data_IF_610993800212
#
_entry.id   IF_610993800212
#
_cell.length_a   1.000
_cell.length_b   1.000
_cell.length_c   1.000
_cell.angle_alpha   90.00
_cell.angle_beta   90.00
_cell.angle_gamma   90.00
#
_symmetry.space_group_name_H-M   'P 1'
#
loop_
_entity.id
_entity.type
_entity.pdbx_description
1 polymer ?
#
# COMPACT_ATOMS: atom_id res chain seq x y z
N UNK A 1 34.41 61.61 3.81
CA UNK A 1 34.75 60.54 3.08
C UNK A 1 34.56 59.41 3.25
N UNK A 2 34.37 58.82 4.80
CA UNK A 2 34.46 57.52 4.74
C UNK A 2 32.74 57.55 5.19
N UNK A 3 32.16 58.16 5.49
CA UNK A 3 31.10 58.22 6.10
C UNK A 3 30.27 57.89 4.89
N UNK A 4 30.32 59.06 3.78
CA UNK A 4 29.30 58.87 2.36
C UNK A 4 29.94 57.64 2.05
N UNK A 5 30.80 56.97 1.84
CA UNK A 5 31.26 55.57 1.28
C UNK A 5 30.29 54.97 2.07
N UNK A 6 29.94 55.05 3.38
CA UNK A 6 29.19 53.26 4.50
C UNK A 6 27.53 53.94 3.37
N UNK A 7 27.36 55.34 3.98
CA UNK A 7 25.95 55.17 3.18
C UNK A 7 25.71 54.81 1.98
N UNK A 8 26.78 54.78 0.88
CA UNK A 8 26.49 54.66 -0.42
C UNK A 8 25.87 52.84 -0.36
N UNK A 9 27.30 52.32 0.30
CA UNK A 9 26.54 50.64 0.41
C UNK A 9 25.82 50.60 1.46
N UNK A 10 25.46 51.03 2.02
CA UNK A 10 23.89 50.56 2.73
C UNK A 10 22.77 51.04 2.18
N UNK A 11 23.00 51.57 1.55
CA UNK A 11 21.67 52.07 0.48
C UNK A 11 21.84 51.01 -1.03
N UNK A 12 22.87 50.75 -1.33
CA UNK A 12 23.02 49.57 -2.49
C UNK A 12 22.30 47.88 -1.95
N UNK A 13 23.07 47.78 -1.06
CA UNK A 13 22.70 46.13 -0.12
C UNK A 13 20.99 46.45 0.16
N UNK A 14 20.61 47.29 0.58
CA UNK A 14 18.96 47.71 1.23
C UNK A 14 18.24 47.58 -0.85
N UNK A 15 18.62 48.13 -1.90
CA UNK A 15 18.06 48.03 -2.82
C UNK A 15 18.12 46.68 -3.20
N UNK A 16 19.57 46.06 -2.93
CA UNK A 16 19.92 44.38 -3.70
C UNK A 16 18.88 43.30 -3.03
N UNK A 17 18.17 43.88 -1.88
CA UNK A 17 17.64 43.12 -0.60
C UNK A 17 16.08 43.44 -1.59
N UNK A 18 15.61 44.85 -1.73
CA UNK A 18 14.09 44.92 -1.73
C UNK A 18 14.33 43.97 -3.60
N UNK A 19 15.11 44.37 -4.23
CA UNK A 19 15.14 43.58 -5.67
C UNK A 19 14.81 42.05 -5.51
N UNK A 20 15.54 41.54 -4.53
CA UNK A 20 15.90 40.04 -4.25
C UNK A 20 14.25 39.52 -4.05
N UNK A 21 13.94 40.51 -2.71
CA UNK A 21 12.88 40.00 -2.11
C UNK A 21 11.65 40.20 -3.64
N UNK A 22 11.42 41.17 -3.85
CA UNK A 22 10.25 40.84 -4.88
C UNK A 22 10.33 40.06 -6.01
N UNK A 23 11.27 39.66 -6.68
CA UNK A 23 11.46 38.68 -7.37
C UNK A 23 11.30 37.45 -6.63
N UNK A 24 11.86 36.94 -5.97
CA UNK A 24 11.39 35.68 -4.56
C UNK A 24 10.26 35.63 -4.53
N UNK A 25 9.64 36.39 -4.28
CA UNK A 25 7.66 36.51 -3.77
C UNK A 25 7.02 36.77 -5.05
N UNK A 26 7.43 37.08 -6.70
CA UNK A 26 6.78 36.54 -7.47
C UNK A 26 7.01 35.76 -7.95
N UNK A 27 7.96 34.91 -7.65
CA UNK A 27 8.51 33.54 -7.86
C UNK A 27 7.65 32.40 -7.11
N UNK A 28 7.69 32.71 -5.84
CA UNK A 28 6.66 31.60 -5.09
C UNK A 28 5.19 32.03 -5.09
N UNK A 29 4.85 33.40 -5.40
CA UNK A 29 3.31 33.51 -6.11
C UNK A 29 3.09 32.60 -7.18
N UNK A 30 3.83 32.50 -7.82
CA UNK A 30 3.86 32.04 -9.40
C UNK A 30 3.54 30.31 -9.26
N UNK A 31 4.12 29.68 -8.43
CA UNK A 31 4.53 28.42 -7.79
C UNK A 31 2.73 27.95 -7.28
N UNK A 32 2.35 29.04 -6.69
CA UNK A 32 1.19 28.27 -5.99
C UNK A 32 -0.11 29.11 -6.80
N UNK A 33 0.20 29.80 -7.47
CA UNK A 33 -1.03 30.04 -8.55
C UNK A 33 -1.24 28.78 -9.11
N UNK A 34 0.64 28.41 -9.47
CA UNK A 34 0.44 26.71 -10.25
C UNK A 34 -0.16 25.96 -9.97
N UNK A 35 0.31 25.76 -8.40
CA UNK A 35 -0.06 24.61 -8.14
C UNK A 35 -1.46 24.66 -7.63
N UNK A 36 -2.60 25.73 -7.88
CA UNK A 36 -3.70 25.25 -7.63
C UNK A 36 -4.87 25.63 -8.41
N UNK A 37 -4.46 26.01 -9.77
CA UNK A 37 -4.58 25.80 -11.15
C UNK A 37 -4.59 24.22 -11.16
N UNK A 38 -3.36 23.79 -10.83
CA UNK A 38 -3.49 22.68 -11.39
C UNK A 38 -4.11 21.32 -10.65
N UNK A 39 -4.61 21.81 -9.18
CA UNK A 39 -5.57 20.90 -8.45
C UNK A 39 -6.89 21.28 -9.58
N UNK A 40 -7.40 22.66 -9.39
CA UNK A 40 -8.63 22.48 -9.84
C UNK A 40 -8.82 21.96 -11.19
N UNK A 41 -7.88 21.70 -11.61
CA UNK A 41 -8.31 21.23 -13.50
C UNK A 41 -8.09 19.31 -12.52
N UNK A 42 -7.18 19.08 -11.46
CA UNK A 42 -7.12 17.83 -11.35
C UNK A 42 -8.36 17.30 -10.65
N UNK A 43 -9.60 18.40 -9.97
CA UNK A 43 -10.91 17.89 -9.44
C UNK A 43 -11.64 17.43 -10.37
N UNK A 44 -11.53 18.45 -12.14
CA UNK A 44 -12.74 18.40 -12.58
C UNK A 44 -12.49 16.97 -13.46
N UNK A 45 -10.71 16.58 -13.72
CA UNK A 45 -10.67 15.44 -14.60
C UNK A 45 -10.89 14.01 -13.70
N UNK A 46 -10.27 14.22 -12.55
CA UNK A 46 -10.56 12.88 -11.52
C UNK A 46 -10.64 12.91 -9.67
N UNK A 47 -11.69 12.64 -9.13
CA UNK A 47 -11.49 12.70 -7.92
C UNK A 47 -9.65 11.76 -7.41
N UNK A 48 -9.61 11.17 -7.76
CA UNK A 48 -8.33 10.83 -7.57
C UNK A 48 -6.58 10.50 -7.80
N UNK A 49 -6.98 11.92 -8.87
CA UNK A 49 -6.02 12.63 -9.43
C UNK A 49 -5.91 13.56 -8.75
N UNK A 50 -6.67 14.29 -7.97
CA UNK A 50 -6.05 15.09 -6.93
C UNK A 50 -6.32 14.60 -5.94
N UNK A 51 -6.67 13.53 -5.26
CA UNK A 51 -6.43 12.82 -4.22
C UNK A 51 -4.20 13.01 -4.11
N UNK A 52 -3.71 11.96 -5.54
CA UNK A 52 -2.38 11.94 -5.59
C UNK A 52 -1.89 13.36 -5.75
N UNK A 53 -2.60 14.27 -6.03
CA UNK A 53 -1.67 15.28 -6.10
C UNK A 53 -1.57 16.52 -5.08
N UNK A 54 -2.82 16.32 -3.90
CA UNK A 54 -2.84 16.36 -2.54
C UNK A 54 -1.51 16.03 -2.02
N UNK A 55 -1.11 14.66 -1.84
CA UNK A 55 -0.59 13.23 -0.94
C UNK A 55 0.73 13.37 -1.62
N UNK A 56 0.95 13.67 -2.62
CA UNK A 56 2.34 14.10 -3.37
C UNK A 56 2.82 12.18 -3.57
N UNK A 57 1.76 11.42 -3.53
CA UNK A 57 1.96 10.14 -4.24
C UNK A 57 2.05 9.71 -5.06
N UNK A 58 2.68 8.84 -5.51
CA UNK A 58 3.23 8.12 -6.72
C UNK A 58 1.83 7.33 -7.28
N UNK A 59 1.07 6.96 -8.33
CA UNK A 59 0.63 5.69 -8.71
C UNK A 59 1.61 4.46 -8.34
N UNK A 60 0.98 3.64 -7.16
CA UNK A 60 1.49 2.15 -7.30
C UNK A 60 0.75 1.69 -9.00
N UNK A 61 1.93 1.59 -9.73
CA UNK A 61 1.65 1.16 -11.11
C UNK A 61 2.31 -0.42 -10.67
N UNK A 62 0.84 -1.39 -10.76
CA UNK A 62 0.90 -3.03 -10.65
C UNK A 62 1.67 -3.07 -12.31
N UNK A 63 2.89 -3.10 -11.98
CA UNK A 63 3.40 -3.72 -13.94
C UNK A 63 3.25 -5.26 -13.74
N UNK A 64 2.30 -5.42 -14.63
CA UNK A 64 2.04 -6.77 -15.23
C UNK A 64 2.73 -7.65 -15.68
N UNK A 65 4.24 -7.13 -16.13
CA UNK A 65 5.07 -7.50 -17.20
C UNK A 65 5.81 -8.32 -16.08
N UNK A 66 6.05 -7.91 -14.39
CA UNK A 66 6.50 -8.73 -13.25
C UNK A 66 5.36 -9.86 -13.34
N UNK A 67 4.38 -9.89 -13.67
CA UNK A 67 3.52 -11.15 -12.95
C UNK A 67 4.40 -12.74 -13.75
N UNK A 68 5.23 -13.76 -12.73
CA UNK A 68 5.65 -14.73 -13.20
C UNK A 68 5.04 -15.37 -13.12
N UNK A 69 4.13 -16.11 -14.25
CA UNK A 69 3.06 -17.17 -13.90
C UNK A 69 3.54 -18.36 -14.21
N UNK A 70 3.45 -19.26 -13.06
CA UNK A 70 4.29 -20.49 -12.87
C UNK A 70 2.78 -21.59 -13.51
N UNK A 71 3.13 -22.32 -14.70
CA UNK A 71 2.80 -23.40 -15.22
C UNK A 71 2.58 -24.62 -14.08
N UNK A 72 4.21 -25.38 -13.82
CA UNK A 72 4.77 -26.19 -13.49
C UNK A 72 5.26 -26.14 -11.95
N UNK A 73 5.75 -27.20 -11.19
CA UNK A 73 6.29 -26.79 -10.04
C UNK A 73 8.05 -25.80 -10.30
N UNK A 74 8.38 -26.81 -11.05
CA UNK A 74 9.79 -26.51 -11.86
C UNK A 74 9.88 -24.95 -12.11
N UNK A 75 9.00 -24.03 -12.28
CA UNK A 75 8.91 -22.79 -12.62
C UNK A 75 9.03 -22.00 -11.24
N UNK A 76 8.89 -22.91 -10.59
CA UNK A 76 8.80 -21.91 -9.09
C UNK A 76 10.23 -21.79 -8.50
N UNK A 77 10.57 -20.66 -7.84
CA UNK A 77 11.67 -20.50 -7.22
C UNK A 77 11.91 -21.29 -6.20
N UNK A 78 13.49 -22.29 -6.12
CA UNK A 78 13.74 -23.42 -5.97
C UNK A 78 13.32 -23.84 -4.10
N UNK A 79 13.25 -22.93 -3.32
CA UNK A 79 12.22 -22.47 -1.57
C UNK A 79 11.06 -23.34 -1.45
N UNK A 80 10.50 -22.78 -2.79
CA UNK A 80 8.88 -23.24 -2.65
C UNK A 80 8.76 -24.42 -3.49
N UNK A 81 10.00 -24.94 -4.35
CA UNK A 81 9.55 -26.08 -5.17
C UNK A 81 8.38 -27.57 -3.75
N UNK A 82 9.50 -27.30 -3.07
CA UNK A 82 9.10 -28.44 -1.59
C UNK A 82 7.77 -28.21 -1.32
N UNK A 83 7.54 -26.90 -0.68
CA UNK A 83 6.40 -27.00 -0.41
C UNK A 83 5.13 -27.21 -0.92
N UNK A 84 5.20 -26.18 -2.32
CA UNK A 84 4.53 -26.62 -3.28
C UNK A 84 4.18 -28.09 -4.10
N UNK A 85 5.25 -28.94 -3.35
CA UNK A 85 5.28 -30.09 -4.34
C UNK A 85 3.80 -30.97 -3.78
N UNK A 86 3.18 -31.56 -5.12
CA UNK A 86 2.14 -32.62 -4.64
C UNK A 86 2.56 -33.32 -3.82
N UNK A 87 2.15 -33.80 -2.52
CA UNK A 87 2.33 -35.10 -1.67
C UNK A 87 2.21 -36.11 -2.75
N UNK A 88 2.64 -37.49 -2.33
CA UNK A 88 1.83 -38.57 -3.50
C UNK A 88 1.04 -39.05 -2.05
N UNK A 89 -0.45 -39.34 -2.31
CA UNK A 89 -1.28 -39.79 -1.54
C UNK A 89 -1.87 -40.97 -1.60
N UNK A 90 -1.79 -42.03 -1.01
CA UNK A 90 -2.44 -43.40 -1.36
C UNK A 90 -3.79 -42.92 -2.15
N UNK A 91 -4.31 -43.69 -3.57
CA UNK A 91 -5.42 -43.34 -3.81
C UNK A 91 -6.54 -43.45 -2.96
N UNK A 92 -6.49 -44.38 -2.43
CA UNK A 92 -7.71 -44.92 -1.05
C UNK A 92 -8.03 -43.63 -0.30
N UNK A 93 -7.05 -43.14 -0.16
CA UNK A 93 -7.20 -42.05 0.48
C UNK A 93 -7.63 -40.47 -0.26
N UNK A 94 -7.13 -40.74 -1.22
CA UNK A 94 -7.67 -39.56 -1.89
C UNK A 94 -9.48 -39.59 -2.37
N UNK A 95 -9.97 -40.70 -2.52
CA UNK A 95 -11.47 -41.54 -3.18
C UNK A 95 -11.74 -40.78 -1.34
N UNK A 96 -11.24 -41.19 0.07
CA UNK A 96 -12.14 -40.81 0.93
C UNK A 96 -11.92 -39.33 1.09
N UNK A 97 -11.58 -38.49 0.89
CA UNK A 97 -11.85 -37.13 1.00
C UNK A 97 -12.66 -36.39 0.06
N UNK A 98 -13.17 -37.16 -1.18
CA UNK A 98 -14.24 -36.94 -1.80
C UNK A 98 -15.69 -37.62 -1.27
N UNK A 99 -15.38 -38.54 -0.38
CA UNK A 99 -16.53 -38.93 0.13
C UNK A 99 -17.42 -38.63 1.18
N UNK A 100 -18.79 -38.10 1.05
CA UNK A 100 -19.58 -37.09 1.57
C UNK A 100 -19.08 -37.56 3.10
N UNK A 101 -19.36 -36.34 4.19
CA UNK A 101 -19.20 -36.97 5.59
C UNK A 101 -20.56 -37.36 6.26
N UNK A 102 -20.59 -38.52 7.02
CA UNK A 102 -21.73 -39.31 7.11
C UNK A 102 -22.28 -38.20 8.67
N UNK A 103 -23.19 -38.24 9.02
CA UNK A 103 -24.20 -37.77 10.16
C UNK A 103 -23.75 -38.64 11.44
N UNK A 104 -23.25 -40.00 11.07
CA UNK A 104 -22.61 -40.77 12.63
C UNK A 104 -21.26 -40.26 12.78
N UNK A 105 -20.22 -40.23 12.03
CA UNK A 105 -19.33 -39.09 11.70
C UNK A 105 -18.66 -38.22 12.44
N UNK A 106 -20.33 -37.57 11.91
CA UNK A 106 -20.18 -35.86 12.83
C UNK A 106 -20.40 -36.16 13.74
N UNK A 107 -21.33 -36.86 14.44
CA UNK A 107 -21.79 -37.12 16.19
C UNK A 107 -20.91 -37.37 16.82
N UNK A 108 -20.01 -38.57 16.15
CA UNK A 108 -18.83 -39.16 16.96
C UNK A 108 -17.94 -38.60 17.10
N UNK A 109 -17.63 -37.81 16.57
CA UNK A 109 -16.96 -36.36 16.40
C UNK A 109 -17.18 -35.31 17.68
N UNK A 110 -18.30 -35.02 17.05
CA UNK A 110 -18.72 -34.53 18.49
C UNK A 110 -18.76 -34.66 19.58
N UNK A 111 -18.69 -35.62 19.67
CA UNK A 111 -18.93 -36.46 21.32
C UNK A 111 -17.02 -36.67 21.55
N UNK A 112 -16.63 -36.90 20.74
CA UNK A 112 -15.11 -36.84 20.91
C UNK A 112 -14.46 -36.03 21.98
N UNK A 113 -14.71 -34.22 21.27
CA UNK A 113 -14.45 -33.13 21.73
C UNK A 113 -14.61 -33.11 23.54
N UNK A 114 -13.57 -32.17 23.63
CA UNK A 114 -13.67 -32.41 25.34
C UNK A 114 -14.72 -31.56 25.72
N UNK A 115 -15.97 -32.16 26.36
CA UNK A 115 -16.34 -31.00 27.31
C UNK A 115 -16.07 -29.92 28.13
N UNK A 116 -15.81 -28.88 28.42
CA UNK A 116 -16.06 -27.88 29.67
C UNK A 116 -14.42 -27.20 29.48
N UNK A 117 -13.75 -27.15 27.65
CA UNK A 117 -13.06 -26.18 27.52
C UNK A 117 -12.92 -25.03 27.29
N UNK A 118 -12.30 -23.47 27.76
CA UNK A 118 -12.47 -22.70 27.75
C UNK A 118 -12.94 -22.37 25.96
N UNK A 119 -13.54 -21.13 25.73
CA UNK A 119 -13.88 -20.87 24.24
C UNK A 119 -12.56 -20.01 23.92
N UNK A 120 -12.28 -20.52 22.38
CA UNK A 120 -11.58 -20.11 21.40
C UNK A 120 -11.09 -18.82 21.67
N UNK A 121 -10.71 -17.94 20.25
CA UNK A 121 -10.79 -16.80 20.29
C UNK A 121 -12.30 -16.31 19.44
N UNK A 122 -12.67 -17.19 18.78
CA UNK A 122 -14.53 -17.18 18.19
C UNK A 122 -15.78 -17.26 19.61
N UNK A 123 -15.07 -17.25 20.75
CA UNK A 123 -15.62 -16.97 21.86
C UNK A 123 -16.95 -18.64 21.76
N UNK A 124 -16.96 -19.45 20.98
CA UNK A 124 -17.86 -20.74 20.55
C UNK A 124 -17.40 -21.39 22.01
N UNK A 125 -18.11 -22.19 22.87
CA UNK A 125 -18.38 -22.79 23.54
C UNK A 125 -19.46 -24.65 23.64
N UNK A 126 -19.00 -25.42 23.63
CA UNK A 126 -19.57 -26.87 23.40
C UNK A 126 -20.69 -26.93 23.94
N UNK A 127 -20.92 -26.46 25.07
CA UNK A 127 -22.32 -26.22 26.15
C UNK A 127 -23.60 -25.62 25.13
N UNK A 128 -25.03 -26.32 24.88
CA UNK A 128 -25.86 -26.28 24.39
C UNK A 128 -26.71 -25.85 25.77
#
# INVERSE_FOLDING_TARGET
>A
MIDDITVHLTILKTLMNERYTKEFNKWQLNRITTAIETREQNYKLSPTKLLNSILERKPNKINLSKISIYSNITDLPQQWQDIYRRKIMPIKDQELLLTPITHHELTETLKSLSNNKAAGLNSLTYEI
#
